data_IF_104358579001
#
_entry.id   IF_104358579001
#
_cell.length_a   1.000
_cell.length_b   1.000
_cell.length_c   1.000
_cell.angle_alpha   90.00
_cell.angle_beta   90.00
_cell.angle_gamma   90.00
#
_symmetry.space_group_name_H-M   'P 1'
#
loop_
_entity.id
_entity.type
_entity.pdbx_description
1 polymer ?
#
# COMPACT_ATOMS: atom_id res chain seq x y z
N UNK A 1 -3.13 32.83 -29.11
CA UNK A 1 -3.46 31.30 -28.92
C UNK A 1 -2.05 30.52 -28.47
N UNK A 2 -2.74 30.15 -27.31
CA UNK A 2 -1.49 29.61 -25.97
C UNK A 2 -2.33 28.15 -26.06
N UNK A 3 -1.30 26.88 -26.86
CA UNK A 3 -1.19 25.43 -27.14
C UNK A 3 -0.66 25.19 -25.59
N UNK A 4 -0.79 24.72 -24.55
CA UNK A 4 -0.64 24.06 -23.47
C UNK A 4 -0.22 23.23 -23.47
N UNK A 5 1.14 22.71 -23.78
CA UNK A 5 1.55 21.82 -24.30
C UNK A 5 1.37 20.98 -22.78
N UNK A 6 0.56 19.86 -22.68
CA UNK A 6 0.47 19.19 -21.47
C UNK A 6 1.94 18.21 -21.66
N UNK A 7 3.34 18.43 -20.76
CA UNK A 7 4.12 17.46 -20.63
C UNK A 7 3.53 16.38 -20.03
N UNK A 8 3.54 14.89 -20.89
CA UNK A 8 3.33 13.88 -19.99
C UNK A 8 4.42 13.46 -20.30
N UNK A 9 5.67 14.80 -18.77
CA UNK A 9 6.91 13.99 -18.34
C UNK A 9 7.29 13.40 -17.64
N UNK A 10 7.36 12.09 -17.72
CA UNK A 10 8.71 11.14 -17.37
C UNK A 10 8.30 10.20 -16.16
N UNK A 11 6.94 10.29 -15.94
CA UNK A 11 6.76 8.66 -14.95
C UNK A 11 7.01 7.68 -15.52
N UNK A 12 8.02 7.46 -15.29
CA UNK A 12 8.41 5.65 -16.15
C UNK A 12 7.06 4.75 -15.15
N UNK A 13 6.57 4.30 -15.87
CA UNK A 13 5.71 3.25 -15.62
C UNK A 13 6.16 1.90 -14.25
N UNK A 14 6.11 2.99 -13.27
CA UNK A 14 6.81 2.46 -11.81
C UNK A 14 5.90 0.76 -11.90
N UNK A 15 6.88 -0.21 -11.98
CA UNK A 15 6.26 -1.72 -12.02
C UNK A 15 5.09 -1.58 -10.47
N UNK A 16 4.36 -1.87 -10.50
CA UNK A 16 3.39 -2.15 -9.42
C UNK A 16 4.26 -2.76 -8.59
N UNK A 17 5.04 -4.08 -8.72
CA UNK A 17 5.63 -5.01 -7.69
C UNK A 17 6.56 -4.01 -6.59
N UNK A 18 7.22 -3.07 -7.55
CA UNK A 18 8.00 -1.63 -6.63
C UNK A 18 7.16 -1.02 -5.95
N UNK A 19 6.33 -0.51 -6.26
CA UNK A 19 5.04 0.28 -5.71
C UNK A 19 4.63 -0.28 -4.47
N UNK A 20 4.62 -1.21 -4.35
CA UNK A 20 4.00 -1.90 -3.42
C UNK A 20 5.00 -2.53 -2.21
N UNK A 21 6.71 -2.54 -2.68
CA UNK A 21 7.37 -2.93 -1.54
C UNK A 21 7.68 -1.91 -0.51
N UNK A 22 6.77 -0.84 -0.31
CA UNK A 22 7.48 0.46 0.87
C UNK A 22 6.14 -0.34 2.19
N UNK A 23 5.17 -0.73 1.31
CA UNK A 23 3.83 -1.23 2.36
C UNK A 23 4.20 -2.64 2.76
N UNK A 24 4.41 -3.46 1.56
CA UNK A 24 4.78 -4.87 2.17
C UNK A 24 6.12 -4.94 3.17
N UNK A 25 7.32 -3.98 3.23
CA UNK A 25 8.66 -3.65 4.09
C UNK A 25 7.88 -3.38 5.53
N UNK A 26 6.48 -2.47 5.30
CA UNK A 26 6.02 -1.96 6.74
C UNK A 26 5.28 -2.92 6.84
N UNK A 27 4.44 -3.74 6.59
CA UNK A 27 3.96 -4.84 6.99
C UNK A 27 4.39 -5.86 7.90
N UNK A 28 5.70 -5.93 6.90
CA UNK A 28 6.73 -6.88 7.21
C UNK A 28 7.53 -6.43 8.87
N UNK A 29 7.87 -5.11 9.27
CA UNK A 29 8.20 -4.43 10.42
C UNK A 29 6.73 -4.71 11.31
N UNK A 30 5.38 -4.75 11.21
CA UNK A 30 4.31 -4.74 12.27
C UNK A 30 4.40 -6.09 12.14
N UNK A 31 4.62 -6.49 11.50
CA UNK A 31 4.59 -8.51 12.08
C UNK A 31 5.48 -8.71 13.35
N UNK A 32 6.81 -7.89 13.70
CA UNK A 32 7.55 -7.83 14.22
C UNK A 32 7.30 -7.72 15.98
N UNK A 33 5.95 -6.97 15.89
CA UNK A 33 5.40 -6.76 17.63
C UNK A 33 4.04 -7.50 17.18
N UNK A 34 4.70 -8.58 18.53
CA UNK A 34 4.12 -9.33 19.18
C UNK A 34 2.40 -9.03 18.72
N UNK A 35 1.95 -10.09 17.77
CA UNK A 35 0.37 -10.18 17.37
C UNK A 35 -0.69 -8.65 16.40
N UNK A 36 0.62 -7.50 15.52
CA UNK A 36 0.31 -7.00 15.50
C UNK A 36 -0.08 -7.18 14.00
N UNK A 37 0.30 -7.98 12.85
CA UNK A 37 -0.34 -8.08 11.63
C UNK A 37 -0.55 -9.21 11.24
N UNK A 38 -1.34 -10.17 10.39
CA UNK A 38 -1.68 -10.78 9.35
C UNK A 38 -0.19 -10.97 8.36
N UNK A 39 0.26 -12.18 8.19
CA UNK A 39 1.42 -11.98 7.04
C UNK A 39 0.63 -11.45 6.14
N UNK A 40 1.85 -10.34 4.98
CA UNK A 40 1.44 -10.12 3.63
C UNK A 40 1.00 -10.90 2.52
N UNK A 41 -0.18 -10.95 1.86
CA UNK A 41 -0.62 -12.29 1.95
C UNK A 41 0.81 -12.37 0.28
N UNK A 42 1.43 -12.93 0.36
CA UNK A 42 2.19 -13.01 -0.52
C UNK A 42 1.98 -13.52 -2.22
N UNK A 43 0.91 -14.24 -2.48
CA UNK A 43 0.33 -14.16 -3.56
C UNK A 43 -0.62 -13.07 -4.47
N UNK A 44 -0.90 -11.87 -3.60
CA UNK A 44 -1.54 -10.78 -4.26
C UNK A 44 -0.56 -9.58 -5.22
N UNK A 45 0.69 -9.91 -5.43
CA UNK A 45 1.60 -9.19 -5.66
C UNK A 45 1.39 -9.51 -7.55
N UNK A 46 1.96 -10.49 -8.25
CA UNK A 46 2.27 -11.14 -8.89
C UNK A 46 0.78 -10.88 -10.32
N UNK A 47 -0.64 -11.00 -9.42
CA UNK A 47 -1.68 -10.92 -10.13
C UNK A 47 -2.05 -9.34 -10.01
N UNK A 48 -1.61 -8.57 -10.13
CA UNK A 48 -2.24 -7.31 -9.16
C UNK A 48 -1.29 -6.54 -10.27
N UNK A 49 -0.04 -6.52 -10.63
CA UNK A 49 0.87 -6.08 -11.59
C UNK A 49 0.16 -6.01 -12.92
N UNK A 50 -0.33 -6.85 -13.40
CA UNK A 50 -1.36 -7.44 -14.61
C UNK A 50 -2.73 -7.04 -14.89
N UNK A 51 -3.04 -6.75 -13.86
CA UNK A 51 -4.50 -6.12 -13.60
C UNK A 51 -4.48 -4.88 -13.27
N UNK A 52 -3.73 -4.40 -13.01
CA UNK A 52 -3.26 -2.99 -13.42
C UNK A 52 -3.12 -2.05 -14.48
N UNK A 53 -2.11 -3.27 -15.31
CA UNK A 53 -1.60 -2.78 -16.43
C UNK A 53 -2.75 -2.82 -17.30
N UNK A 54 -3.72 -3.69 -17.33
CA UNK A 54 -5.40 -3.98 -17.86
C UNK A 54 -5.80 -2.64 -17.81
N UNK A 55 -6.15 -2.31 -16.44
CA UNK A 55 -7.11 -1.27 -15.98
C UNK A 55 -7.19 -0.16 -16.90
N UNK A 56 -8.20 0.44 -16.41
CA UNK A 56 -8.39 1.45 -17.50
C UNK A 56 -7.75 3.18 -16.84
N UNK A 57 -7.28 3.99 -17.36
CA UNK A 57 -6.76 5.20 -16.49
C UNK A 57 -7.20 5.78 -15.45
N UNK A 58 -8.61 5.45 -15.29
CA UNK A 58 -9.31 5.89 -13.96
C UNK A 58 -9.45 4.88 -12.48
N UNK A 59 -8.96 3.80 -12.94
CA UNK A 59 -9.04 2.77 -11.92
C UNK A 59 -7.50 3.03 -11.73
N UNK A 60 -6.35 3.03 -12.73
CA UNK A 60 -5.43 3.06 -12.39
C UNK A 60 -4.90 4.36 -11.14
N UNK A 61 -5.86 5.46 -11.70
CA UNK A 61 -5.49 6.91 -10.78
C UNK A 61 -5.64 6.58 -9.30
N UNK A 62 -7.22 5.81 -9.53
CA UNK A 62 -7.94 5.80 -7.97
C UNK A 62 -6.77 4.64 -7.05
N UNK A 63 -6.10 3.45 -7.64
CA UNK A 63 -5.18 2.91 -7.09
C UNK A 63 -3.86 3.40 -6.49
N UNK A 64 -3.67 4.42 -7.86
CA UNK A 64 -2.32 5.60 -7.02
C UNK A 64 -2.84 5.94 -5.65
N UNK A 65 -4.02 6.26 -6.22
CA UNK A 65 -4.36 7.62 -4.81
C UNK A 65 -4.27 6.22 -3.35
N UNK A 66 -5.26 5.31 -3.46
CA UNK A 66 -4.82 4.54 -2.00
C UNK A 66 -3.69 4.24 -1.79
N UNK A 67 -2.70 3.49 -2.83
CA UNK A 67 -1.56 3.21 -2.24
C UNK A 67 -0.84 4.58 -1.86
N UNK A 68 -0.97 5.50 -2.33
CA UNK A 68 -0.53 6.93 -1.59
C UNK A 68 -0.78 7.11 -0.25
N UNK A 69 -2.26 7.08 -0.31
CA UNK A 69 -2.54 7.05 1.20
C UNK A 69 -2.23 5.70 2.18
N UNK A 70 -2.17 4.47 1.99
CA UNK A 70 -1.25 3.71 2.33
C UNK A 70 -0.28 3.87 3.02
N UNK A 71 0.99 4.44 2.11
CA UNK A 71 2.23 4.57 2.16
C UNK A 71 2.37 5.77 3.20
N UNK A 72 1.52 6.54 3.42
CA UNK A 72 1.40 7.74 4.09
C UNK A 72 0.99 7.32 5.67
N UNK A 73 -0.03 6.36 5.54
CA UNK A 73 -0.72 6.24 7.11
C UNK A 73 0.46 5.55 7.27
N UNK A 74 0.84 4.13 6.55
CA UNK A 74 1.90 3.55 7.09
C UNK A 74 3.35 3.83 7.63
N UNK A 75 3.26 4.93 7.36
CA UNK A 75 5.04 5.84 7.41
C UNK A 75 4.64 6.65 8.57
N UNK A 76 3.74 7.22 8.47
CA UNK A 76 3.03 8.34 9.94
C UNK A 76 2.90 7.17 11.05
N UNK A 77 2.10 6.17 10.85
CA UNK A 77 1.77 4.97 12.14
C UNK A 77 2.82 4.46 12.86
N UNK A 78 3.88 4.29 11.39
CA UNK A 78 5.45 2.96 12.36
C UNK A 78 5.82 4.50 12.57
N UNK A 79 5.96 5.53 12.04
CA UNK A 79 6.84 6.08 13.08
C UNK A 79 6.35 6.68 14.67
N UNK A 80 5.02 7.18 14.99
CA UNK A 80 4.56 7.18 15.86
C UNK A 80 4.81 5.77 17.10
N UNK A 81 4.42 4.43 16.30
CA UNK A 81 4.82 3.12 17.38
C UNK A 81 6.10 3.19 17.44
N UNK A 82 7.29 3.80 16.73
CA UNK A 82 8.62 3.62 16.97
C UNK A 82 9.25 4.85 17.34
N UNK A 83 8.12 6.03 18.07
CA UNK A 83 8.76 6.98 18.92
C UNK A 83 8.61 6.27 20.79
N UNK A 84 7.65 5.59 20.80
CA UNK A 84 7.30 5.13 22.27
C UNK A 84 8.00 4.20 23.22
N UNK A 85 8.60 4.35 23.88
CA UNK A 85 8.85 3.57 24.97
C UNK A 85 8.92 2.26 25.39
N UNK A 86 8.55 1.05 24.74
CA UNK A 86 8.43 0.12 25.15
C UNK A 86 7.28 -1.02 24.21
N UNK A 87 7.64 -1.47 23.03
CA UNK A 87 7.68 -2.84 21.97
C UNK A 87 6.70 -3.32 22.33
N UNK A 88 6.74 -3.96 23.62
CA UNK A 88 5.63 -5.12 24.71
C UNK A 88 4.39 -3.70 25.55
N UNK A 89 4.83 -3.02 25.22
CA UNK A 89 3.50 -1.98 25.81
C UNK A 89 1.93 -2.43 25.51
N UNK A 90 1.02 -2.78 26.08
CA UNK A 90 -0.30 -2.77 25.40
C UNK A 90 -0.85 -1.99 24.41
N UNK A 91 -0.54 -0.82 24.58
CA UNK A 91 -1.30 0.43 23.73
C UNK A 91 -0.44 0.28 22.42
N UNK A 92 1.43 0.14 22.62
CA UNK A 92 1.83 -0.24 21.72
C UNK A 92 1.32 -1.18 20.71
N UNK A 93 1.32 -2.17 21.36
CA UNK A 93 0.44 -3.41 20.73
C UNK A 93 -0.86 -3.62 19.45
N UNK A 94 -1.77 -2.47 20.61
CA UNK A 94 -2.76 -2.40 20.17
C UNK A 94 -2.58 -1.23 19.13
N UNK A 95 -1.71 -0.27 18.80
CA UNK A 95 -1.48 0.73 17.46
C UNK A 95 -0.93 -0.16 16.14
N UNK A 96 0.28 -0.92 16.73
CA UNK A 96 0.71 -1.54 15.56
C UNK A 96 -0.73 -2.85 15.27
N UNK A 97 -1.13 -3.40 15.62
CA UNK A 97 -2.53 -3.89 15.15
C UNK A 97 -3.49 -3.34 14.73
N UNK A 98 -3.83 -2.10 14.89
CA UNK A 98 -4.71 -0.69 14.41
C UNK A 98 -3.92 -0.19 12.91
N UNK A 99 -3.02 -0.43 12.59
CA UNK A 99 -2.05 -0.33 11.43
C UNK A 99 -2.02 -1.44 10.56
N UNK A 100 -1.62 -2.33 10.75
CA UNK A 100 -1.49 -3.34 9.90
C UNK A 100 -3.30 -3.76 9.97
N UNK A 101 -4.18 -3.70 10.25
CA UNK A 101 -5.44 -3.74 9.79
C UNK A 101 -6.06 -2.59 8.62
N UNK A 102 -5.35 -1.64 8.93
CA UNK A 102 -5.43 0.18 8.00
C UNK A 102 -4.69 -0.46 6.82
N UNK A 103 -3.28 -0.93 6.96
CA UNK A 103 -3.01 -1.20 5.50
C UNK A 103 -3.13 -2.15 4.94
N UNK A 104 -3.66 -3.82 5.29
CA UNK A 104 -4.22 -4.74 5.11
C UNK A 104 -5.81 -4.33 4.38
N UNK A 105 -6.62 -3.50 4.73
CA UNK A 105 -7.76 -3.43 4.49
C UNK A 105 -7.60 -2.52 2.89
N UNK A 106 -6.68 -1.32 3.04
CA UNK A 106 -6.01 -0.54 2.05
C UNK A 106 -5.82 -1.50 0.98
N UNK A 107 -4.93 -2.84 1.17
CA UNK A 107 -4.10 -3.78 0.11
C UNK A 107 -5.08 -4.45 -0.47
N UNK A 108 -6.36 -4.62 0.24
CA UNK A 108 -8.01 -5.53 -0.22
C UNK A 108 -8.51 -4.33 -1.44
N UNK A 109 -8.45 -2.73 -0.76
CA UNK A 109 -9.43 -1.73 -1.97
C UNK A 109 -8.16 -2.36 -3.21
N UNK A 110 -7.05 -1.68 -2.97
CA UNK A 110 -6.42 -1.86 -3.64
C UNK A 110 -6.85 -2.97 -5.20
N UNK A 111 -6.95 -4.26 -4.66
CA UNK A 111 -7.50 -5.54 -5.38
C UNK A 111 -9.02 -5.48 -5.83
N UNK A 112 -9.58 -4.73 -4.81
CA UNK A 112 -10.96 -4.70 -5.73
C UNK A 112 -11.43 -3.39 -6.99
N UNK A 113 -10.40 -2.24 -6.89
CA UNK A 113 -10.28 -1.76 -7.81
C UNK A 113 -10.07 -1.98 -9.23
N UNK A 114 -8.97 -2.60 -8.74
CA UNK A 114 -8.41 -3.33 -10.46
C UNK A 114 -9.55 -4.67 -10.98
N UNK A 115 -10.04 -4.65 -12.23
CA UNK A 115 -10.96 -5.60 -12.51
C UNK A 115 -10.50 -7.34 -12.67
N UNK A 116 -11.25 -7.81 -12.21
CA UNK A 116 -11.04 -8.93 -11.93
C UNK A 116 -9.91 -9.89 -13.22
N UNK A 117 -9.36 -10.45 -13.04
CA UNK A 117 -8.51 -11.09 -13.92
C UNK A 117 -9.57 -11.79 -14.57
N UNK A 118 -9.73 -11.39 -15.83
CA UNK A 118 -10.94 -12.54 -17.09
C UNK A 118 -9.84 -13.46 -17.58
N UNK A 119 -9.80 -14.53 -17.14
CA UNK A 119 -9.58 -16.04 -17.42
C UNK A 119 -9.84 -15.95 -18.59
#
# INVERSE_FOLDING_TARGET
MFEARISRDGAAPVAVPEALEPVTAMLSRLAGFAGAASAPKAGLVPGLAARYAAASPVARRRFDAVLHDAETIGTTGLRLIAGRSGAADPATMAAARFLGNSLDTALRRLDEILPAATA
#
